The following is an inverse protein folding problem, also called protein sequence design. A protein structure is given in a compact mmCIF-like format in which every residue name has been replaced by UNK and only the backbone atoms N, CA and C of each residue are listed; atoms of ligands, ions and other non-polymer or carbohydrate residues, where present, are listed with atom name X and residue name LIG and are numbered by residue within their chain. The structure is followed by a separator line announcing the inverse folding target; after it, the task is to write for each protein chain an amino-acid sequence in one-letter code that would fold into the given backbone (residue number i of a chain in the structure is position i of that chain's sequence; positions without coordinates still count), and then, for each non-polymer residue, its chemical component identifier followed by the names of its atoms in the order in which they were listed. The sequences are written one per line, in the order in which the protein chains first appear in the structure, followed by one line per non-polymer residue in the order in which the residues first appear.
data_IF_148702513313
#
_entry.id   IF_148702513313
#
_cell.length_a   1.000
_cell.length_b   1.000
_cell.length_c   1.000
_cell.angle_alpha   90.00
_cell.angle_beta   90.00
_cell.angle_gamma   90.00
#
_symmetry.space_group_name_H-M   'P 1'
#
loop_
_entity.id
_entity.type
_entity.pdbx_description
1 polymer ?
2 non-polymer ?
3 non-polymer ?
4 non-polymer ?
5 water ?
#
# COMPACT_ATOMS: atom_id res chain seq x y z
N UNK A 2 4.02 -12.96 14.37
CA UNK A 2 2.56 -13.05 14.44
C UNK A 2 2.03 -13.52 13.09
N UNK A 3 0.82 -14.03 13.08
CA UNK A 3 0.25 -14.56 11.85
C UNK A 3 -0.49 -13.45 11.10
N UNK A 4 -0.70 -13.64 9.79
CA UNK A 4 -1.49 -12.66 9.04
C UNK A 4 -2.88 -12.46 9.61
N UNK A 5 -3.53 -13.53 10.07
CA UNK A 5 -4.86 -13.37 10.65
C UNK A 5 -4.81 -12.50 11.90
N UNK A 6 -3.77 -12.65 12.73
CA UNK A 6 -3.68 -11.79 13.90
C UNK A 6 -3.36 -10.36 13.51
N UNK A 7 -2.58 -10.17 12.45
CA UNK A 7 -2.27 -8.82 12.02
C UNK A 7 -3.50 -8.15 11.43
N UNK A 8 -4.31 -8.92 10.70
CA UNK A 8 -5.57 -8.40 10.22
C UNK A 8 -6.45 -7.96 11.37
N UNK A 9 -6.51 -8.77 12.43
CA UNK A 9 -7.25 -8.39 13.61
C UNK A 9 -6.75 -7.07 14.19
N UNK A 10 -5.43 -6.90 14.28
CA UNK A 10 -4.87 -5.67 14.81
C UNK A 10 -5.30 -4.46 13.98
N UNK A 11 -5.35 -4.61 12.66
CA UNK A 11 -5.83 -3.53 11.81
C UNK A 11 -7.27 -3.17 12.15
N UNK A 12 -8.13 -4.17 12.33
CA UNK A 12 -9.49 -3.89 12.74
C UNK A 12 -9.56 -3.18 14.09
N UNK A 13 -8.76 -3.61 15.06
CA UNK A 13 -8.73 -2.92 16.35
C UNK A 13 -8.32 -1.48 16.18
N UNK A 14 -7.26 -1.25 15.39
CA UNK A 14 -6.76 0.09 15.13
C UNK A 14 -7.85 0.98 14.55
N UNK A 15 -8.57 0.48 13.55
CA UNK A 15 -9.58 1.31 12.90
C UNK A 15 -10.72 1.67 13.83
N UNK A 16 -11.09 0.77 14.75
CA UNK A 16 -12.14 1.11 15.71
C UNK A 16 -11.62 2.08 16.77
N UNK A 17 -10.34 2.01 17.13
CA UNK A 17 -9.77 3.02 18.02
C UNK A 17 -9.75 4.38 17.34
N UNK A 18 -9.37 4.42 16.06
CA UNK A 18 -9.46 5.65 15.28
C UNK A 18 -10.90 6.18 15.34
N UNK A 19 -11.87 5.31 15.06
CA UNK A 19 -13.26 5.72 15.02
C UNK A 19 -13.73 6.26 16.37
N UNK A 20 -13.28 5.65 17.47
CA UNK A 20 -13.73 6.02 18.81
C UNK A 20 -12.94 7.18 19.40
N UNK A 21 -11.77 7.49 18.86
CA UNK A 21 -10.94 8.55 19.42
C UNK A 21 -10.15 8.11 20.63
N UNK A 22 -9.33 7.09 20.48
CA UNK A 22 -8.61 6.45 21.58
C UNK A 22 -7.12 6.45 21.24
N UNK A 23 -6.45 7.60 21.32
CA UNK A 23 -5.01 7.62 20.96
C UNK A 23 -4.12 6.78 21.84
N UNK A 24 -4.41 6.63 23.13
CA UNK A 24 -3.56 5.78 23.97
C UNK A 24 -3.69 4.31 23.57
N UNK A 25 -4.91 3.88 23.23
CA UNK A 25 -5.07 2.50 22.78
C UNK A 25 -4.44 2.28 21.41
N UNK A 26 -4.47 3.28 20.53
CA UNK A 26 -3.74 3.22 19.27
C UNK A 26 -2.25 3.05 19.53
N UNK A 27 -1.69 3.92 20.37
CA UNK A 27 -0.25 3.86 20.63
C UNK A 27 0.16 2.49 21.16
N UNK A 28 -0.69 1.88 21.98
CA UNK A 28 -0.36 0.57 22.56
C UNK A 28 -0.25 -0.52 21.50
N UNK A 29 -0.93 -0.35 20.36
CA UNK A 29 -0.79 -1.34 19.29
C UNK A 29 0.54 -1.24 18.57
N UNK A 30 1.17 -0.08 18.60
CA UNK A 30 2.46 0.11 17.95
C UNK A 30 3.60 -0.41 18.83
N UNK A 31 4.67 -0.82 18.17
CA UNK A 31 5.90 -1.18 18.84
C UNK A 31 6.58 0.05 19.45
N UNK A 32 7.46 -0.21 20.42
CA UNK A 32 8.10 0.91 21.11
C UNK A 32 8.93 1.76 20.17
N UNK A 33 9.49 1.17 19.10
CA UNK A 33 10.29 1.89 18.13
C UNK A 33 9.62 1.94 16.76
N UNK A 34 8.29 1.90 16.76
CA UNK A 34 7.54 1.96 15.51
C UNK A 34 7.73 3.29 14.78
N UNK A 35 7.41 3.27 13.50
CA UNK A 35 7.37 4.48 12.69
C UNK A 35 5.97 4.68 12.10
N UNK A 36 5.57 5.95 11.98
CA UNK A 36 4.34 6.32 11.31
C UNK A 36 4.67 7.42 10.31
N UNK A 37 4.28 7.21 9.06
CA UNK A 37 4.45 8.18 7.99
C UNK A 37 3.06 8.45 7.41
N UNK A 38 2.47 9.58 7.82
CA UNK A 38 1.08 9.89 7.50
C UNK A 38 0.95 11.38 7.23
N UNK A 39 0.87 11.79 5.96
CA UNK A 39 0.92 10.96 4.77
C UNK A 39 2.36 10.58 4.39
N UNK A 40 2.50 9.56 3.55
CA UNK A 40 3.81 9.30 2.96
C UNK A 40 4.31 10.57 2.31
N UNK A 41 5.60 10.85 2.48
CA UNK A 41 6.22 12.07 2.05
C UNK A 41 6.48 13.06 3.16
N UNK A 42 5.76 12.95 4.28
CA UNK A 42 5.94 13.84 5.41
C UNK A 42 6.94 13.22 6.38
N UNK A 43 7.48 14.04 7.27
CA UNK A 43 8.46 13.56 8.24
C UNK A 43 7.90 12.41 9.08
N UNK A 44 8.67 11.33 9.17
CA UNK A 44 8.28 10.16 9.94
C UNK A 44 8.18 10.54 11.40
N UNK A 45 7.20 9.94 12.08
CA UNK A 45 7.10 9.97 13.53
C UNK A 45 7.71 8.66 14.04
N UNK A 46 8.69 8.77 14.94
CA UNK A 46 9.48 7.64 15.39
C UNK A 46 9.23 7.43 16.89
N UNK A 47 8.95 6.21 17.26
CA UNK A 47 8.83 5.82 18.66
C UNK A 47 7.42 6.00 19.19
N UNK A 48 7.05 5.14 20.13
CA UNK A 48 5.66 5.14 20.58
C UNK A 48 5.26 6.44 21.25
N UNK A 49 6.17 7.10 21.97
CA UNK A 49 5.81 8.36 22.62
C UNK A 49 5.46 9.44 21.60
N UNK A 50 6.24 9.54 20.52
CA UNK A 50 5.91 10.51 19.47
C UNK A 50 4.63 10.12 18.74
N UNK A 51 4.43 8.83 18.54
CA UNK A 51 3.22 8.36 17.87
C UNK A 51 1.98 8.68 18.71
N UNK A 52 2.07 8.47 20.03
CA UNK A 52 0.97 8.85 20.92
C UNK A 52 0.63 10.32 20.76
N UNK A 53 1.65 11.17 20.74
CA UNK A 53 1.41 12.60 20.58
C UNK A 53 0.77 12.91 19.25
N UNK A 54 1.24 12.26 18.18
CA UNK A 54 0.65 12.48 16.86
C UNK A 54 -0.84 12.21 16.88
N UNK A 55 -1.25 11.05 17.39
CA UNK A 55 -2.67 10.71 17.40
C UNK A 55 -3.47 11.50 18.42
N UNK A 56 -2.82 12.26 19.30
CA UNK A 56 -3.48 12.98 20.36
C UNK A 56 -4.42 14.06 19.90
N UNK A 57 -4.50 14.32 18.60
CA UNK A 57 -5.41 15.31 18.07
C UNK A 57 -6.80 14.75 17.78
N UNK A 58 -6.91 13.43 17.56
CA UNK A 58 -8.21 12.78 17.46
C UNK A 58 -8.74 12.32 18.82
N UNK A 59 -8.19 12.84 19.91
CA UNK A 59 -8.63 12.47 21.24
C UNK A 59 -10.11 12.79 21.40
N UNK A 60 -10.88 11.79 21.86
CA UNK A 60 -12.30 11.97 22.14
C UNK A 60 -13.06 12.53 20.94
N UNK A 61 -12.68 12.07 19.74
CA UNK A 61 -13.38 12.39 18.50
C UNK A 61 -14.04 11.12 18.00
N UNK A 62 -15.24 11.27 17.43
CA UNK A 62 -15.98 10.15 16.87
C UNK A 62 -15.98 10.25 15.35
N UNK A 63 -15.52 9.19 14.69
CA UNK A 63 -15.51 9.09 13.24
C UNK A 63 -16.06 7.72 12.85
N UNK A 64 -16.10 7.46 11.54
CA UNK A 64 -16.58 6.19 11.01
C UNK A 64 -15.60 5.67 9.98
N UNK A 65 -15.15 4.43 10.17
CA UNK A 65 -14.17 3.80 9.30
C UNK A 65 -14.82 2.57 8.66
N UNK A 66 -14.43 2.29 7.42
CA UNK A 66 -14.95 1.14 6.67
C UNK A 66 -13.82 0.59 5.82
N UNK A 67 -13.58 -0.72 5.92
CA UNK A 67 -12.60 -1.38 5.07
C UNK A 67 -13.25 -1.76 3.75
N UNK A 68 -12.61 -1.37 2.65
CA UNK A 68 -13.02 -1.80 1.32
C UNK A 68 -12.38 -3.14 0.97
N UNK A 69 -11.06 -3.23 1.12
CA UNK A 69 -10.35 -4.48 0.87
C UNK A 69 -9.11 -4.50 1.76
N UNK A 70 -8.76 -5.68 2.23
CA UNK A 70 -7.65 -5.87 3.15
C UNK A 70 -6.92 -7.14 2.76
N UNK A 71 -5.60 -7.03 2.65
CA UNK A 71 -4.75 -8.16 2.24
C UNK A 71 -3.64 -8.32 3.28
N UNK A 72 -3.74 -9.36 4.10
CA UNK A 72 -2.75 -9.68 5.13
C UNK A 72 -1.84 -10.77 4.56
N UNK A 73 -0.58 -10.41 4.35
CA UNK A 73 0.38 -11.25 3.63
C UNK A 73 1.71 -11.16 4.36
N UNK A 74 2.31 -12.30 4.69
CA UNK A 74 3.59 -12.24 5.37
C UNK A 74 3.43 -11.50 6.69
N UNK A 75 4.33 -10.55 6.95
CA UNK A 75 4.23 -9.70 8.13
C UNK A 75 3.69 -8.32 7.79
N UNK A 76 2.85 -8.22 6.75
CA UNK A 76 2.29 -6.95 6.31
C UNK A 76 0.78 -7.04 6.16
N UNK A 77 0.12 -5.89 6.21
CA UNK A 77 -1.27 -5.78 5.80
C UNK A 77 -1.41 -4.52 4.96
N UNK A 78 -1.93 -4.66 3.74
CA UNK A 78 -2.31 -3.52 2.90
C UNK A 78 -3.82 -3.44 2.94
N UNK A 79 -4.34 -2.22 3.13
CA UNK A 79 -5.77 -2.07 3.23
C UNK A 79 -6.22 -0.75 2.61
N UNK A 80 -7.35 -0.81 1.91
CA UNK A 80 -7.96 0.34 1.28
C UNK A 80 -9.26 0.56 2.03
N UNK A 81 -9.45 1.78 2.52
CA UNK A 81 -10.49 2.01 3.51
C UNK A 81 -10.95 3.46 3.46
N UNK A 82 -12.09 3.73 4.09
CA UNK A 82 -12.61 5.08 4.13
C UNK A 82 -12.73 5.57 5.56
N UNK A 83 -12.44 6.85 5.72
CA UNK A 83 -12.51 7.55 7.00
C UNK A 83 -13.49 8.69 6.83
N UNK A 84 -14.55 8.69 7.64
CA UNK A 84 -15.63 9.68 7.54
C UNK A 84 -15.82 10.41 8.86
N UNK A 91 -20.72 15.58 6.04
CA UNK A 91 -19.30 15.78 6.31
C UNK A 91 -18.42 15.37 5.15
N UNK A 92 -17.19 14.96 5.47
CA UNK A 92 -16.19 14.57 4.48
C UNK A 92 -15.79 13.11 4.72
N UNK A 93 -15.51 12.41 3.62
CA UNK A 93 -15.00 11.05 3.66
C UNK A 93 -13.68 10.98 2.92
N UNK A 94 -12.65 10.43 3.58
CA UNK A 94 -11.33 10.21 3.00
C UNK A 94 -11.25 8.76 2.57
N UNK A 95 -10.74 8.50 1.38
CA UNK A 95 -10.43 7.13 0.96
C UNK A 95 -8.92 6.98 0.87
N UNK A 96 -8.39 5.97 1.56
CA UNK A 96 -6.99 5.88 1.94
C UNK A 96 -6.46 4.50 1.57
N UNK A 97 -5.24 4.45 1.06
CA UNK A 97 -4.48 3.20 0.96
C UNK A 97 -3.45 3.21 2.07
N UNK A 98 -3.45 2.16 2.90
CA UNK A 98 -2.52 2.07 4.02
C UNK A 98 -1.76 0.75 3.97
N UNK A 99 -0.53 0.78 4.47
CA UNK A 99 0.28 -0.42 4.65
C UNK A 99 0.82 -0.40 6.07
N UNK A 100 0.60 -1.50 6.80
CA UNK A 100 1.22 -1.70 8.10
C UNK A 100 2.09 -2.93 8.03
N UNK A 101 3.21 -2.90 8.76
CA UNK A 101 4.04 -4.07 8.96
C UNK A 101 4.14 -4.32 10.45
N UNK A 102 4.44 -5.59 10.79
CA UNK A 102 4.31 -6.10 12.15
C UNK A 102 5.57 -6.81 12.60
N UNK A 103 5.92 -6.63 13.87
CA UNK A 103 7.05 -7.34 14.46
C UNK A 103 6.64 -8.76 14.82
N UNK A 104 7.62 -9.51 15.34
CA UNK A 104 7.38 -10.90 15.72
C UNK A 104 6.28 -11.02 16.76
N UNK A 105 6.17 -10.04 17.66
CA UNK A 105 5.19 -10.09 18.74
C UNK A 105 3.84 -9.50 18.35
N UNK A 106 3.65 -9.15 17.09
CA UNK A 106 2.36 -8.68 16.62
C UNK A 106 2.13 -7.20 16.77
N UNK A 107 3.05 -6.45 17.37
CA UNK A 107 2.88 -5.01 17.40
C UNK A 107 3.16 -4.42 16.02
N UNK A 108 2.58 -3.24 15.78
CA UNK A 108 2.79 -2.56 14.51
C UNK A 108 4.18 -1.95 14.52
N UNK A 109 5.03 -2.40 13.58
CA UNK A 109 6.37 -1.88 13.40
C UNK A 109 6.36 -0.60 12.56
N UNK A 110 5.50 -0.53 11.55
CA UNK A 110 5.47 0.63 10.68
C UNK A 110 4.07 0.81 10.14
N UNK A 111 3.72 2.09 9.90
CA UNK A 111 2.50 2.44 9.20
C UNK A 111 2.83 3.50 8.16
N UNK A 112 2.24 3.36 6.97
CA UNK A 112 2.32 4.35 5.90
C UNK A 112 0.93 4.53 5.33
N UNK A 113 0.52 5.79 5.17
CA UNK A 113 -0.81 6.13 4.67
C UNK A 113 -0.65 6.98 3.40
N UNK A 114 -1.32 6.56 2.33
CA UNK A 114 -1.20 7.19 1.02
C UNK A 114 -2.55 7.81 0.68
N UNK A 115 -2.62 9.12 0.76
CA UNK A 115 -3.82 9.90 0.48
C UNK A 115 -3.37 11.35 0.35
N UNK A 116 -4.23 12.17 -0.26
CA UNK A 116 -4.08 13.62 -0.30
C UNK A 116 -5.47 14.23 -0.22
N UNK A 117 -5.59 15.56 -0.13
CA UNK A 117 -6.93 16.16 -0.14
C UNK A 117 -7.73 15.85 -1.39
N UNK A 118 -7.08 15.40 -2.48
CA UNK A 118 -7.82 14.96 -3.66
C UNK A 118 -8.66 13.71 -3.38
N UNK A 119 -8.35 12.98 -2.32
CA UNK A 119 -9.08 11.78 -1.94
C UNK A 119 -10.14 12.08 -0.90
N UNK A 120 -10.55 13.34 -0.77
CA UNK A 120 -11.57 13.77 0.19
C UNK A 120 -12.78 14.25 -0.62
N UNK A 121 -13.93 13.66 -0.36
CA UNK A 121 -15.16 14.01 -1.05
C UNK A 121 -16.24 14.31 -0.01
N UNK A 122 -17.23 15.10 -0.41
CA UNK A 122 -18.33 15.44 0.49
C UNK A 122 -19.20 14.22 0.76
N UNK B 2 13.90 12.21 -8.66
CA UNK B 2 12.73 12.32 -9.54
C UNK B 2 11.57 12.90 -8.75
N UNK B 3 10.60 13.44 -9.45
CA UNK B 3 9.43 14.01 -8.79
C UNK B 3 8.30 13.00 -8.69
N UNK B 4 7.31 13.25 -7.84
CA UNK B 4 6.12 12.41 -7.83
C UNK B 4 5.47 12.28 -9.21
N UNK B 5 5.40 13.38 -9.98
CA UNK B 5 4.85 13.27 -11.33
C UNK B 5 5.67 12.31 -12.19
N UNK B 6 7.00 12.42 -12.13
CA UNK B 6 7.85 11.49 -12.87
C UNK B 6 7.53 10.06 -12.46
N UNK B 7 7.37 9.83 -11.17
CA UNK B 7 7.17 8.47 -10.68
C UNK B 7 5.81 7.93 -11.11
N UNK B 8 4.78 8.78 -11.10
CA UNK B 8 3.49 8.38 -11.63
C UNK B 8 3.60 8.01 -13.11
N UNK B 9 4.34 8.83 -13.87
CA UNK B 9 4.56 8.51 -15.27
C UNK B 9 5.23 7.15 -15.42
N UNK B 10 6.21 6.87 -14.57
CA UNK B 10 6.90 5.59 -14.66
C UNK B 10 5.96 4.43 -14.37
N UNK B 11 5.07 4.59 -13.37
CA UNK B 11 4.08 3.55 -13.12
C UNK B 11 3.23 3.32 -14.36
N UNK B 12 2.80 4.39 -15.04
CA UNK B 12 2.00 4.19 -16.24
C UNK B 12 2.78 3.44 -17.32
N UNK B 13 4.08 3.68 -17.44
CA UNK B 13 4.80 2.93 -18.44
C UNK B 13 5.02 1.49 -18.03
N UNK B 14 5.16 1.23 -16.73
CA UNK B 14 5.19 -0.14 -16.24
C UNK B 14 3.91 -0.86 -16.66
N UNK B 15 2.75 -0.23 -16.42
CA UNK B 15 1.49 -0.88 -16.75
C UNK B 15 1.33 -1.05 -18.26
N UNK B 16 1.85 -0.11 -19.05
CA UNK B 16 1.87 -0.27 -20.49
C UNK B 16 2.65 -1.52 -20.89
N UNK B 17 3.86 -1.67 -20.36
CA UNK B 17 4.70 -2.80 -20.73
C UNK B 17 4.13 -4.12 -20.22
N UNK B 18 3.47 -4.11 -19.06
CA UNK B 18 2.73 -5.29 -18.62
C UNK B 18 1.64 -5.65 -19.62
N UNK B 19 0.83 -4.67 -20.01
CA UNK B 19 -0.27 -4.94 -20.93
C UNK B 19 0.22 -5.46 -22.28
N UNK B 20 1.42 -5.06 -22.70
CA UNK B 20 1.95 -5.46 -23.98
C UNK B 20 2.80 -6.74 -23.91
N UNK B 21 3.05 -7.25 -22.71
CA UNK B 21 3.87 -8.44 -22.56
C UNK B 21 5.31 -8.18 -22.93
N UNK B 22 5.92 -7.13 -22.37
CA UNK B 22 7.25 -6.69 -22.75
C UNK B 22 8.18 -6.72 -21.53
N UNK B 23 8.68 -7.91 -21.16
CA UNK B 23 9.53 -7.99 -19.96
C UNK B 23 10.84 -7.22 -20.07
N UNK B 24 11.42 -7.10 -21.27
CA UNK B 24 12.66 -6.33 -21.39
C UNK B 24 12.39 -4.88 -21.02
N UNK B 25 11.30 -4.32 -21.51
CA UNK B 25 10.97 -2.92 -21.20
C UNK B 25 10.58 -2.75 -19.74
N UNK B 26 9.97 -3.76 -19.13
CA UNK B 26 9.69 -3.70 -17.69
C UNK B 26 10.99 -3.65 -16.92
N UNK B 27 11.89 -4.59 -17.22
CA UNK B 27 13.12 -4.69 -16.44
C UNK B 27 13.94 -3.41 -16.53
N UNK B 28 13.88 -2.72 -17.67
CA UNK B 28 14.65 -1.51 -17.83
C UNK B 28 14.16 -0.38 -16.94
N UNK B 29 12.92 -0.46 -16.44
CA UNK B 29 12.43 0.55 -15.51
C UNK B 29 13.02 0.38 -14.11
N UNK B 30 13.52 -0.80 -13.78
CA UNK B 30 14.01 -1.08 -12.45
C UNK B 30 15.49 -0.72 -12.33
N UNK B 31 15.88 -0.33 -11.12
CA UNK B 31 17.27 -0.09 -10.77
C UNK B 31 18.08 -1.38 -10.80
N UNK B 32 19.39 -1.24 -10.92
CA UNK B 32 20.26 -2.40 -10.99
C UNK B 32 20.11 -3.31 -9.78
N UNK B 33 19.92 -2.72 -8.59
CA UNK B 33 19.80 -3.45 -7.33
C UNK B 33 18.38 -3.41 -6.77
N UNK B 34 17.40 -3.29 -7.65
CA UNK B 34 16.01 -3.20 -7.23
C UNK B 34 15.54 -4.51 -6.63
N UNK B 35 14.46 -4.43 -5.89
CA UNK B 35 13.79 -5.61 -5.34
C UNK B 35 12.35 -5.68 -5.83
N UNK B 36 11.87 -6.91 -6.04
CA UNK B 36 10.48 -7.18 -6.36
C UNK B 36 9.98 -8.24 -5.41
N UNK B 37 8.88 -7.96 -4.72
CA UNK B 37 8.22 -8.90 -3.83
C UNK B 37 6.79 -9.03 -4.33
N UNK B 38 6.52 -10.12 -5.06
CA UNK B 38 5.23 -10.33 -5.71
C UNK B 38 4.85 -11.80 -5.62
N UNK B 39 3.91 -12.17 -4.74
CA UNK B 39 3.21 -11.30 -3.79
C UNK B 39 4.05 -11.02 -2.57
N UNK B 40 3.66 -9.99 -1.81
CA UNK B 40 4.24 -9.80 -0.49
C UNK B 40 4.07 -11.09 0.31
N UNK B 41 5.13 -11.47 1.02
CA UNK B 41 5.21 -12.71 1.75
C UNK B 41 6.05 -13.78 1.06
N UNK B 42 6.34 -13.61 -0.22
CA UNK B 42 7.16 -14.56 -0.96
C UNK B 42 8.60 -14.05 -1.05
N UNK B 43 9.51 -14.97 -1.40
CA UNK B 43 10.91 -14.61 -1.45
C UNK B 43 11.16 -13.47 -2.43
N UNK B 44 11.88 -12.46 -1.96
CA UNK B 44 12.15 -11.31 -2.81
C UNK B 44 13.05 -11.71 -3.97
N UNK B 45 12.88 -11.01 -5.10
CA UNK B 45 13.75 -11.12 -6.26
C UNK B 45 14.64 -9.87 -6.28
N UNK B 46 15.95 -10.08 -6.29
CA UNK B 46 16.91 -9.00 -6.08
C UNK B 46 17.77 -8.83 -7.33
N UNK B 47 17.80 -7.61 -7.85
CA UNK B 47 18.65 -7.25 -8.98
C UNK B 47 17.95 -7.40 -10.32
N UNK B 48 18.42 -6.62 -11.31
CA UNK B 48 17.68 -6.57 -12.58
C UNK B 48 17.66 -7.93 -13.28
N UNK B 49 18.75 -8.71 -13.20
CA UNK B 49 18.78 -10.00 -13.88
C UNK B 49 17.70 -10.93 -13.33
N UNK B 50 17.58 -11.02 -12.01
CA UNK B 50 16.52 -11.83 -11.39
C UNK B 50 15.14 -11.28 -11.71
N UNK B 51 15.00 -9.96 -11.73
CA UNK B 51 13.72 -9.33 -12.04
C UNK B 51 13.33 -9.62 -13.49
N UNK B 52 14.27 -9.49 -14.43
CA UNK B 52 13.94 -9.81 -15.81
C UNK B 52 13.48 -11.26 -15.94
N UNK B 53 14.15 -12.18 -15.25
CA UNK B 53 13.74 -13.57 -15.32
C UNK B 53 12.33 -13.75 -14.78
N UNK B 54 12.02 -13.05 -13.70
CA UNK B 54 10.73 -13.16 -13.05
C UNK B 54 9.59 -12.71 -13.95
N UNK B 55 9.82 -11.67 -14.74
CA UNK B 55 8.80 -11.18 -15.66
C UNK B 55 8.80 -11.92 -17.00
N UNK B 56 9.67 -12.91 -17.18
CA UNK B 56 9.83 -13.52 -18.49
C UNK B 56 8.57 -14.17 -19.02
N UNK B 57 7.69 -14.63 -18.13
CA UNK B 57 6.48 -15.30 -18.57
C UNK B 57 5.47 -14.36 -19.20
N UNK B 58 5.64 -13.06 -19.06
CA UNK B 58 4.75 -12.13 -19.74
C UNK B 58 5.11 -11.92 -21.20
N UNK B 59 6.22 -12.48 -21.67
CA UNK B 59 6.71 -12.16 -23.02
C UNK B 59 5.62 -12.42 -24.04
N UNK B 60 5.21 -11.35 -24.73
CA UNK B 60 4.21 -11.39 -25.80
C UNK B 60 2.81 -11.69 -25.29
N UNK B 61 2.60 -11.83 -23.98
CA UNK B 61 1.26 -12.07 -23.43
C UNK B 61 0.55 -10.73 -23.29
N UNK B 62 -0.53 -10.55 -24.05
CA UNK B 62 -1.28 -9.30 -24.03
C UNK B 62 -2.33 -9.34 -22.94
N UNK B 63 -2.52 -8.20 -22.28
CA UNK B 63 -3.51 -8.05 -21.22
C UNK B 63 -4.01 -6.61 -21.25
N UNK B 64 -4.90 -6.28 -20.32
CA UNK B 64 -5.39 -4.92 -20.17
C UNK B 64 -5.31 -4.51 -18.72
N UNK B 65 -4.85 -3.29 -18.48
CA UNK B 65 -4.71 -2.77 -17.13
C UNK B 65 -5.60 -1.54 -16.97
N UNK B 66 -6.03 -1.32 -15.73
CA UNK B 66 -6.83 -0.16 -15.38
C UNK B 66 -6.40 0.34 -14.01
N UNK B 67 -6.10 1.64 -13.91
CA UNK B 67 -5.75 2.24 -12.62
C UNK B 67 -7.04 2.74 -11.98
N UNK B 68 -7.34 2.26 -10.78
CA UNK B 68 -8.50 2.73 -10.02
C UNK B 68 -8.17 3.98 -9.20
N UNK B 69 -7.00 4.01 -8.57
CA UNK B 69 -6.53 5.20 -7.90
C UNK B 69 -5.02 5.07 -7.74
N UNK B 70 -4.35 6.20 -7.80
CA UNK B 70 -2.90 6.26 -7.73
C UNK B 70 -2.51 7.47 -6.90
N UNK B 71 -1.57 7.26 -5.98
CA UNK B 71 -1.10 8.33 -5.09
C UNK B 71 0.43 8.35 -5.13
N UNK B 72 0.97 9.36 -5.79
CA UNK B 72 2.41 9.57 -5.88
C UNK B 72 2.81 10.60 -4.83
N UNK B 73 3.58 10.15 -3.85
CA UNK B 73 3.89 10.92 -2.64
C UNK B 73 5.36 10.69 -2.31
N UNK B 74 6.10 11.75 -2.08
CA UNK B 74 7.51 11.55 -1.75
C UNK B 74 8.19 10.78 -2.86
N UNK B 75 8.91 9.72 -2.49
CA UNK B 75 9.62 8.86 -3.43
C UNK B 75 8.82 7.61 -3.76
N UNK B 76 7.53 7.59 -3.44
CA UNK B 76 6.72 6.39 -3.51
C UNK B 76 5.50 6.61 -4.41
N UNK B 77 4.94 5.50 -4.90
CA UNK B 77 3.63 5.52 -5.53
C UNK B 77 2.87 4.29 -5.05
N UNK B 78 1.69 4.52 -4.47
CA UNK B 78 0.76 3.44 -4.14
C UNK B 78 -0.36 3.49 -5.14
N UNK B 79 -0.71 2.34 -5.72
CA UNK B 79 -1.75 2.31 -6.74
C UNK B 79 -2.59 1.05 -6.62
N UNK B 80 -3.89 1.24 -6.83
CA UNK B 80 -4.87 0.17 -6.80
C UNK B 80 -5.37 0.02 -8.23
N UNK B 81 -5.23 -1.18 -8.79
CA UNK B 81 -5.37 -1.36 -10.22
C UNK B 81 -5.85 -2.76 -10.54
N UNK B 82 -6.31 -2.94 -11.77
CA UNK B 82 -6.74 -4.24 -12.23
C UNK B 82 -5.91 -4.71 -13.42
N UNK B 83 -5.67 -6.00 -13.45
CA UNK B 83 -4.96 -6.68 -14.53
C UNK B 83 -5.91 -7.72 -15.11
N UNK B 84 -6.24 -7.60 -16.39
CA UNK B 84 -7.18 -8.51 -17.05
C UNK B 84 -6.45 -9.30 -18.12
N UNK B 85 -6.43 -10.62 -17.96
CA UNK B 85 -5.72 -11.53 -18.87
C UNK B 85 -6.74 -12.50 -19.43
N UNK B 86 -6.82 -12.57 -20.76
CA UNK B 86 -7.71 -13.50 -21.44
C UNK B 86 -8.77 -12.81 -22.27
N UNK B 91 -11.56 -15.19 -19.49
CA UNK B 91 -10.33 -14.96 -18.77
C UNK B 91 -10.58 -14.56 -17.32
N UNK B 92 -9.65 -13.79 -16.76
CA UNK B 92 -9.72 -13.40 -15.35
C UNK B 92 -9.43 -11.92 -15.22
N UNK B 93 -9.62 -11.41 -14.01
CA UNK B 93 -9.27 -10.03 -13.67
C UNK B 93 -8.79 -10.04 -12.24
N UNK B 94 -7.55 -9.59 -12.05
CA UNK B 94 -6.90 -9.49 -10.75
C UNK B 94 -7.09 -8.07 -10.22
N UNK B 95 -7.25 -7.98 -8.90
CA UNK B 95 -7.50 -6.72 -8.22
C UNK B 95 -6.35 -6.52 -7.23
N UNK B 96 -5.47 -5.56 -7.51
CA UNK B 96 -4.13 -5.50 -6.92
C UNK B 96 -3.91 -4.16 -6.24
N UNK B 97 -3.30 -4.19 -5.05
CA UNK B 97 -2.70 -3.00 -4.42
C UNK B 97 -1.20 -3.13 -4.55
N UNK B 98 -0.56 -2.12 -5.14
CA UNK B 98 0.87 -2.13 -5.35
C UNK B 98 1.51 -0.88 -4.75
N UNK B 99 2.75 -1.03 -4.28
CA UNK B 99 3.57 0.10 -3.87
C UNK B 99 4.93 -0.03 -4.55
N UNK B 100 5.35 1.06 -5.20
CA UNK B 100 6.69 1.18 -5.73
C UNK B 100 7.40 2.35 -5.07
N UNK B 101 8.71 2.22 -4.91
CA UNK B 101 9.56 3.31 -4.48
C UNK B 101 10.63 3.52 -5.52
N UNK B 102 11.18 4.74 -5.56
CA UNK B 102 12.00 5.20 -6.66
C UNK B 102 13.31 5.79 -6.16
N UNK B 103 14.38 5.53 -6.92
CA UNK B 103 15.69 6.08 -6.65
C UNK B 103 15.77 7.53 -7.12
N UNK B 104 16.93 8.14 -6.89
CA UNK B 104 17.11 9.53 -7.27
C UNK B 104 17.01 9.72 -8.78
N UNK B 105 17.40 8.72 -9.56
CA UNK B 105 17.35 8.79 -11.02
C UNK B 105 16.01 8.36 -11.59
N UNK B 106 15.02 8.10 -10.75
CA UNK B 106 13.69 7.80 -11.22
C UNK B 106 13.44 6.35 -11.53
N UNK B 107 14.45 5.49 -11.44
CA UNK B 107 14.19 4.07 -11.68
C UNK B 107 13.64 3.42 -10.42
N UNK B 108 12.87 2.35 -10.63
CA UNK B 108 12.16 1.68 -9.54
C UNK B 108 13.16 0.99 -8.63
N UNK B 109 13.17 1.39 -7.36
CA UNK B 109 14.02 0.75 -6.34
C UNK B 109 13.36 -0.50 -5.76
N UNK B 110 12.06 -0.46 -5.51
CA UNK B 110 11.36 -1.58 -4.94
C UNK B 110 9.93 -1.63 -5.46
N UNK B 111 9.40 -2.84 -5.59
CA UNK B 111 7.98 -3.06 -5.86
C UNK B 111 7.47 -4.13 -4.91
N UNK B 112 6.27 -3.90 -4.39
CA UNK B 112 5.53 -4.85 -3.57
C UNK B 112 4.11 -4.92 -4.11
N UNK B 113 3.59 -6.12 -4.26
CA UNK B 113 2.23 -6.35 -4.75
C UNK B 113 1.43 -7.15 -3.74
N UNK B 114 0.24 -6.64 -3.41
CA UNK B 114 -0.62 -7.22 -2.38
C UNK B 114 -1.91 -7.73 -3.03
N UNK B 115 -2.01 -9.05 -3.16
CA UNK B 115 -3.15 -9.72 -3.79
C UNK B 115 -3.00 -11.20 -3.43
N UNK B 116 -4.11 -11.91 -3.56
CA UNK B 116 -4.15 -13.38 -3.49
C UNK B 116 -5.18 -13.85 -4.50
N UNK B 117 -5.35 -15.16 -4.70
CA UNK B 117 -6.41 -15.63 -5.60
C UNK B 117 -7.82 -15.17 -5.22
N UNK B 118 -8.05 -14.76 -3.97
CA UNK B 118 -9.37 -14.24 -3.65
C UNK B 118 -9.64 -12.89 -4.30
N UNK B 119 -8.60 -12.25 -4.85
CA UNK B 119 -8.76 -11.01 -5.58
C UNK B 119 -8.82 -11.22 -7.08
N UNK B 120 -9.10 -12.45 -7.50
CA UNK B 120 -9.22 -12.79 -8.92
C UNK B 120 -10.69 -13.12 -9.14
N UNK B 121 -11.26 -12.53 -10.19
CA UNK B 121 -12.65 -12.76 -10.55
C UNK B 121 -12.73 -13.15 -12.01
N UNK B 122 -13.87 -13.74 -12.36
CA UNK B 122 -14.18 -14.15 -13.73
C UNK B 122 -13.08 -15.02 -14.33
#
# INVERSE_FOLDING_TARGET
MSTPQDNANTVHRYLEFVAKGQPDEIAALYADDATVENPVGSEVHIGRQAIRGFYGNLENVQSRTEVKTLRALGHEVAFYWTLSIGGDEGGMTMDIISVMTFNDDGRIKSMKAYWTPENITQR
MSTPQDNANTVHRYLEFVAKGQPDEIAALYADDATVENPVGSEVHIGRQAIRGFYGNLENVQSRTEVKTLRALGHEVAFYWTLSIGGDEGGMTMDIISVMTFNDDGRIKSMKAYWTPENITQR
#
